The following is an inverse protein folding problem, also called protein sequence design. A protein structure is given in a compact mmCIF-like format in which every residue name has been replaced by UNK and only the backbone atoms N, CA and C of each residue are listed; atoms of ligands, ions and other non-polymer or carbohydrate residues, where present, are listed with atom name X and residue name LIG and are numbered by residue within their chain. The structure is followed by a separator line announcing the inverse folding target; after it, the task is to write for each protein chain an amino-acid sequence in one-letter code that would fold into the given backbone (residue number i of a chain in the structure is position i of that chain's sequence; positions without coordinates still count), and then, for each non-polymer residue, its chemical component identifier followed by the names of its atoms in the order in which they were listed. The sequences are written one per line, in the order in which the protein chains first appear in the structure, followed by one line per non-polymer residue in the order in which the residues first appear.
data_IF_705710949326
#
_entry.id   IF_705710949326
#
_cell.length_a   1.000
_cell.length_b   1.000
_cell.length_c   1.000
_cell.angle_alpha   90.00
_cell.angle_beta   90.00
_cell.angle_gamma   90.00
#
_symmetry.space_group_name_H-M   'P 1'
#
loop_
_entity.id
_entity.type
_entity.pdbx_description
1 polymer ?
#
# COMPACT_ATOMS: atom_id res chain seq x y z
N UNK A 1 5.46 -9.57 -25.72
CA UNK A 1 6.10 -9.29 -24.33
C UNK A 1 7.09 -10.81 -23.91
N UNK A 2 7.83 -10.17 -23.17
CA UNK A 2 8.33 -11.39 -22.28
C UNK A 2 9.04 -11.34 -20.80
N UNK A 3 9.54 -11.92 -19.52
CA UNK A 3 9.82 -11.32 -18.80
C UNK A 3 11.71 -12.41 -19.07
N UNK A 4 12.04 -11.19 -18.68
CA UNK A 4 13.69 -11.20 -19.18
C UNK A 4 14.46 -12.24 -18.20
N UNK A 5 14.35 -11.98 -16.87
CA UNK A 5 14.98 -12.43 -16.15
C UNK A 5 15.00 -14.45 -16.19
N UNK A 6 13.68 -14.35 -16.39
CA UNK A 6 13.54 -16.10 -15.93
C UNK A 6 13.30 -17.00 -16.93
N UNK A 7 12.25 -16.25 -17.68
CA UNK A 7 11.77 -17.20 -19.00
C UNK A 7 12.60 -17.59 -20.07
N UNK A 8 14.22 -17.15 -20.74
CA UNK A 8 14.72 -17.70 -21.26
C UNK A 8 15.60 -18.88 -20.71
N UNK A 9 15.45 -19.05 -19.69
CA UNK A 9 16.47 -20.19 -18.80
C UNK A 9 15.49 -20.73 -18.20
N UNK A 10 13.98 -20.65 -18.13
CA UNK A 10 12.77 -21.68 -17.59
C UNK A 10 13.09 -21.90 -16.29
N UNK A 11 13.48 -20.70 -15.52
CA UNK A 11 13.77 -20.59 -13.98
C UNK A 11 12.05 -19.96 -13.14
N UNK A 12 10.84 -19.52 -13.95
CA UNK A 12 10.57 -18.47 -13.41
C UNK A 12 9.52 -19.25 -12.70
N UNK A 13 9.22 -18.49 -11.52
CA UNK A 13 8.62 -18.88 -10.35
C UNK A 13 7.36 -18.28 -9.85
N UNK A 14 6.34 -18.79 -9.47
CA UNK A 14 5.06 -18.55 -8.97
C UNK A 14 4.78 -17.15 -9.18
N UNK A 15 5.23 -16.10 -8.24
CA UNK A 15 5.59 -15.22 -8.24
C UNK A 15 5.47 -14.37 -10.08
N UNK A 16 6.78 -14.73 -10.81
CA UNK A 16 6.89 -13.82 -11.73
C UNK A 16 6.12 -14.10 -12.66
N UNK A 17 5.24 -16.04 -12.88
CA UNK A 17 4.25 -16.38 -13.99
C UNK A 17 3.53 -15.12 -14.04
N UNK A 18 3.13 -14.37 -13.51
CA UNK A 18 1.88 -12.81 -13.40
C UNK A 18 2.71 -11.78 -13.59
N UNK A 19 3.85 -11.32 -13.74
CA UNK A 19 4.50 -10.02 -14.20
C UNK A 19 3.65 -9.36 -15.50
N UNK A 20 3.91 -10.21 -16.37
CA UNK A 20 2.98 -9.73 -17.38
C UNK A 20 1.72 -9.14 -17.73
N UNK A 21 1.10 -9.68 -17.29
CA UNK A 21 -0.28 -9.50 -16.56
C UNK A 21 -0.54 -8.37 -15.84
N UNK A 22 0.08 -8.00 -14.95
CA UNK A 22 0.18 -6.23 -14.46
C UNK A 22 1.22 -5.48 -14.76
N UNK A 23 1.97 -5.81 -15.56
CA UNK A 23 2.62 -4.90 -16.42
C UNK A 23 1.74 -4.33 -17.87
N UNK A 24 0.92 -5.16 -18.29
CA UNK A 24 0.26 -4.99 -19.53
C UNK A 24 -1.25 -4.11 -18.73
N UNK A 25 -1.80 -4.70 -18.27
CA UNK A 25 -2.89 -3.56 -16.98
C UNK A 25 -2.14 -2.25 -17.02
N UNK A 26 -1.15 -1.56 -16.38
CA UNK A 26 -0.90 -1.16 -15.72
C UNK A 26 -0.44 -0.24 -17.30
N UNK A 27 0.39 -0.81 -18.26
CA UNK A 27 0.57 -0.12 -19.73
C UNK A 27 -0.73 0.15 -20.49
N UNK A 28 -1.77 -0.22 -20.25
CA UNK A 28 -2.94 0.18 -21.18
C UNK A 28 -3.14 1.12 -20.22
N UNK A 29 -3.58 0.96 -18.90
CA UNK A 29 -4.29 2.56 -18.40
C UNK A 29 -3.45 2.85 -17.87
N UNK A 30 -1.83 3.71 -18.05
CA UNK A 30 -1.16 4.48 -18.32
C UNK A 30 -1.72 5.59 -19.42
N UNK A 31 -1.99 5.06 -20.43
CA UNK A 31 -2.40 5.80 -21.70
C UNK A 31 -3.68 6.68 -22.09
N UNK A 32 -4.73 6.00 -20.72
CA UNK A 32 -5.68 7.04 -20.28
C UNK A 32 -5.44 8.33 -19.63
N UNK A 33 -4.29 8.54 -19.03
CA UNK A 33 -3.44 9.35 -18.03
C UNK A 33 -2.29 10.64 -19.11
N UNK A 34 -2.01 9.33 -20.08
CA UNK A 34 -0.62 10.36 -20.85
C UNK A 34 -0.82 9.88 -22.66
N UNK A 35 -1.96 10.65 -22.88
CA UNK A 35 -2.47 9.96 -24.38
C UNK A 35 -1.35 10.37 -25.18
N UNK A 36 -0.71 11.17 -24.97
CA UNK A 36 0.61 11.19 -25.84
C UNK A 36 1.51 9.55 -25.89
N UNK A 37 1.41 8.58 -25.21
CA UNK A 37 2.28 7.11 -25.09
C UNK A 37 1.43 6.13 -25.92
N UNK A 38 -0.09 6.56 -26.12
CA UNK A 38 -1.02 5.49 -26.81
C UNK A 38 -0.59 4.67 -28.15
N UNK A 39 -0.05 5.64 -29.10
CA UNK A 39 0.70 4.89 -30.15
C UNK A 39 1.65 4.32 -30.17
N UNK A 40 2.45 4.76 -29.05
CA UNK A 40 3.83 3.57 -28.75
C UNK A 40 3.75 2.16 -27.47
N UNK A 41 2.59 2.26 -26.80
CA UNK A 41 2.17 1.53 -26.18
C UNK A 41 1.07 0.27 -26.74
N UNK A 42 0.13 1.05 -27.32
CA UNK A 42 -0.84 -0.26 -28.00
C UNK A 42 -0.55 -0.75 -28.92
N UNK A 43 0.18 -0.90 -29.77
CA UNK A 43 0.59 -1.30 -30.81
C UNK A 43 1.22 -2.88 -30.04
N UNK A 44 2.45 -2.34 -29.08
CA UNK A 44 3.13 -3.52 -28.51
C UNK A 44 1.88 -4.46 -27.87
N UNK A 45 1.45 -3.84 -26.60
CA UNK A 45 0.30 -4.80 -26.07
C UNK A 45 -0.65 -5.48 -27.06
N UNK A 46 -1.05 -5.19 -28.11
CA UNK A 46 -2.14 -5.93 -29.33
C UNK A 46 -1.61 -6.85 -30.03
N UNK A 47 0.42 -7.03 -29.81
CA UNK A 47 0.89 -7.83 -31.04
C UNK A 47 1.23 -9.16 -29.24
N UNK A 48 1.43 -8.61 -27.98
CA UNK A 48 1.66 -9.21 -27.05
C UNK A 48 0.40 -10.34 -27.23
N UNK A 49 -0.62 -9.44 -26.85
CA UNK A 49 -2.07 -9.97 -26.46
C UNK A 49 -2.12 -11.25 -27.71
N UNK A 50 -2.51 -11.11 -29.02
CA UNK A 50 -2.04 -12.04 -30.19
C UNK A 50 -1.18 -13.51 -29.84
N UNK A 51 0.32 -12.97 -29.51
CA UNK A 51 1.15 -13.63 -29.06
C UNK A 51 0.62 -14.66 -27.84
N UNK A 52 0.26 -14.16 -26.44
CA UNK A 52 -0.08 -14.99 -25.83
C UNK A 52 -1.64 -15.40 -26.33
N UNK A 53 -2.42 -15.10 -26.92
CA UNK A 53 -3.71 -16.06 -27.50
C UNK A 53 -3.55 -17.48 -28.15
N UNK A 54 -2.39 -17.07 -28.92
CA UNK A 54 -1.72 -18.17 -29.49
C UNK A 54 -1.39 -19.21 -28.90
N UNK A 55 -0.55 -18.72 -27.14
CA UNK A 55 -0.30 -19.77 -26.41
C UNK A 55 -1.00 -20.38 -25.29
N UNK A 56 -2.32 -19.68 -26.13
CA UNK A 56 -3.42 -20.92 -25.20
C UNK A 56 -4.19 -21.84 -26.00
N UNK A 57 -3.64 -23.00 -26.30
CA UNK A 57 -3.88 -23.70 -27.17
C UNK A 57 -3.81 -25.30 -26.08
N UNK A 58 -2.91 -25.62 -24.89
CA UNK A 58 -3.35 -26.30 -24.04
C UNK A 58 -4.12 -26.80 -23.20
N UNK A 59 -3.97 -28.54 -22.86
CA UNK A 59 -5.15 -28.59 -22.55
C UNK A 59 -6.46 -29.17 -22.81
N UNK A 60 -7.23 -29.97 -22.59
CA UNK A 60 -8.21 -30.69 -23.39
C UNK A 60 -9.18 -29.97 -23.88
N UNK A 61 -9.13 -28.29 -24.05
CA UNK A 61 -10.52 -27.53 -24.65
C UNK A 61 -9.82 -26.52 -24.69
N UNK A 62 -8.37 -26.64 -25.64
CA UNK A 62 -7.47 -25.87 -26.02
C UNK A 62 -7.70 -24.41 -25.44
N UNK A 63 -7.95 -24.22 -24.03
CA UNK A 63 -7.89 -23.19 -23.11
C UNK A 63 -6.93 -23.30 -22.11
N UNK A 64 -5.78 -23.95 -21.70
CA UNK A 64 -4.36 -23.60 -21.03
C UNK A 64 -3.89 -22.69 -21.40
N UNK A 65 -3.46 -21.53 -21.51
CA UNK A 65 -2.52 -20.58 -21.34
C UNK A 65 -0.68 -20.77 -21.31
N UNK A 66 0.43 -20.91 -22.22
CA UNK A 66 1.81 -20.88 -21.48
C UNK A 66 2.48 -19.83 -21.25
N UNK A 67 3.26 -19.60 -20.51
CA UNK A 67 3.91 -18.59 -20.32
C UNK A 67 5.24 -17.95 -21.32
N UNK A 68 5.59 -18.67 -22.49
CA UNK A 68 6.36 -18.23 -23.15
C UNK A 68 5.47 -18.09 -24.59
N UNK A 69 5.07 -16.60 -24.79
CA UNK A 69 4.39 -16.15 -25.93
C UNK A 69 5.46 -15.82 -26.89
N UNK A 70 6.78 -15.77 -26.86
CA UNK A 70 7.53 -15.52 -28.37
C UNK A 70 7.54 -16.62 -29.34
N UNK A 71 7.17 -17.74 -28.66
CA UNK A 71 7.54 -18.98 -29.38
C UNK A 71 5.86 -19.03 -29.92
N UNK A 72 4.77 -18.18 -29.40
CA UNK A 72 3.77 -18.20 -30.25
C UNK A 72 2.50 -19.39 -30.26
N UNK A 73 2.85 -20.83 -29.76
CA UNK A 73 2.65 -21.86 -29.18
C UNK A 73 2.78 -22.17 -27.93
N UNK A 74 1.52 -23.43 -27.52
CA UNK A 74 1.35 -23.35 -26.15
C UNK A 74 2.74 -24.87 -26.29
N UNK A 75 3.60 -24.54 -25.07
CA UNK A 75 4.84 -25.52 -24.90
C UNK A 75 4.59 -26.04 -23.57
N UNK A 76 3.95 -26.77 -23.37
CA UNK A 76 3.77 -27.83 -22.46
C UNK A 76 4.05 -27.33 -20.98
N UNK A 77 3.55 -26.13 -20.88
CA UNK A 77 3.45 -25.77 -19.21
C UNK A 77 2.46 -26.09 -18.67
N UNK A 78 2.95 -25.91 -17.23
CA UNK A 78 1.88 -26.42 -16.05
C UNK A 78 1.17 -25.72 -16.08
N UNK A 79 -0.37 -26.08 -16.17
CA UNK A 79 -1.84 -25.02 -15.79
C UNK A 79 -1.86 -24.36 -14.36
N UNK A 80 -1.07 -23.23 -14.59
CA UNK A 80 -0.81 -21.98 -13.65
C UNK A 80 -1.60 -20.69 -13.70
N UNK A 81 -2.22 -20.55 -13.00
CA UNK A 81 -3.16 -19.12 -12.61
C UNK A 81 -2.39 -18.05 -12.62
N UNK A 82 -1.36 -18.07 -12.76
CA UNK A 82 -0.10 -17.35 -12.55
C UNK A 82 -0.01 -16.85 -14.39
N UNK A 83 -0.32 -17.37 -15.30
CA UNK A 83 0.36 -18.29 -16.65
C UNK A 83 -1.45 -17.43 -17.45
N UNK A 84 -2.64 -17.81 -16.48
CA UNK A 84 -3.68 -17.71 -16.78
C UNK A 84 -4.12 -16.49 -16.56
N UNK A 85 -3.80 -15.55 -15.61
CA UNK A 85 -4.31 -13.81 -15.09
C UNK A 85 -3.64 -12.88 -16.12
N UNK A 86 -2.19 -13.69 -16.41
CA UNK A 86 -1.67 -12.92 -17.65
C UNK A 86 -2.00 -13.26 -18.65
N UNK A 87 -2.38 -13.87 -19.45
CA UNK A 87 -2.74 -13.92 -20.47
C UNK A 87 -4.11 -12.90 -20.84
N UNK A 88 -5.25 -13.40 -19.91
CA UNK A 88 -6.43 -12.64 -19.59
C UNK A 88 -6.19 -11.08 -19.78
N UNK A 89 -5.52 -10.99 -18.48
CA UNK A 89 -5.01 -9.09 -18.31
C UNK A 89 -4.32 -8.86 -19.72
N UNK A 90 -3.36 -9.28 -20.72
CA UNK A 90 -3.09 -8.17 -21.54
C UNK A 90 -3.93 -8.37 -22.89
N UNK A 91 -5.26 -9.61 -23.13
CA UNK A 91 -5.87 -9.61 -24.13
C UNK A 91 -7.03 -8.74 -23.71
N UNK A 92 -7.58 -8.63 -22.06
CA UNK A 92 -8.57 -7.59 -22.03
C UNK A 92 -7.97 -6.14 -22.35
N UNK A 93 -6.59 -6.27 -21.72
CA UNK A 93 -6.15 -4.62 -22.03
C UNK A 93 -6.04 -3.92 -23.36
N UNK A 94 -6.26 -4.71 -24.46
CA UNK A 94 -6.53 -4.21 -25.79
C UNK A 94 -7.71 -3.60 -25.56
N UNK A 95 -8.89 -3.88 -24.76
CA UNK A 95 -10.29 -2.94 -24.73
C UNK A 95 -10.30 -1.36 -24.04
N UNK A 96 -8.75 -1.12 -23.90
CA UNK A 96 -8.52 0.39 -23.18
C UNK A 96 -9.72 1.74 -23.56
N UNK A 97 -9.87 1.69 -24.79
CA UNK A 97 -10.60 2.58 -25.51
C UNK A 97 -12.06 2.24 -25.44
N UNK A 98 -12.66 1.38 -25.42
CA UNK A 98 -13.63 0.58 -24.90
C UNK A 98 -14.41 0.93 -22.92
N UNK A 99 -13.50 1.01 -22.51
CA UNK A 99 -13.76 1.90 -21.46
C UNK A 99 -13.56 3.38 -20.77
N UNK A 100 -14.26 3.51 -19.71
CA UNK A 100 -13.98 5.05 -19.24
C UNK A 100 -12.78 4.74 -18.28
N UNK A 101 -12.17 6.19 -18.37
CA UNK A 101 -10.76 6.44 -18.17
C UNK A 101 -11.09 6.08 -15.71
N UNK A 102 -9.94 6.30 -15.18
CA UNK A 102 -10.07 6.26 -14.21
C UNK A 102 -10.31 7.51 -13.70
N UNK A 103 -11.75 7.01 -12.33
CA UNK A 103 -12.58 8.42 -11.72
C UNK A 103 -11.83 8.60 -10.28
N UNK A 104 -11.78 10.11 -10.93
CA UNK A 104 -11.35 10.90 -9.45
C UNK A 104 -12.60 11.24 -8.28
N UNK A 105 -12.51 12.23 -6.92
CA UNK A 105 -13.23 12.48 -6.38
C UNK A 105 -14.09 13.19 -6.83
N UNK A 106 -14.04 14.01 -7.70
CA UNK A 106 -15.20 15.55 -8.56
C UNK A 106 -15.50 14.38 -9.97
N UNK A 107 -14.78 13.28 -10.25
CA UNK A 107 -15.29 13.43 -11.69
C UNK A 107 -15.43 11.76 -11.95
N UNK A 108 -16.72 11.00 -11.04
CA UNK A 108 -17.55 9.68 -10.86
C UNK A 108 -16.79 8.75 -9.89
N UNK A 109 -16.44 9.28 -8.99
CA UNK A 109 -15.86 8.60 -7.94
C UNK A 109 -16.90 8.51 -6.81
N UNK A 110 -17.20 7.48 -6.63
CA UNK A 110 -18.11 6.68 -5.25
C UNK A 110 -17.76 6.00 -4.30
N UNK A 111 -16.48 5.75 -4.05
CA UNK A 111 -15.96 5.58 -3.01
C UNK A 111 -15.68 6.32 -1.63
N UNK A 112 -15.67 6.42 -0.84
CA UNK A 112 -15.35 7.17 0.35
C UNK A 112 -14.59 7.03 1.19
N UNK A 113 -13.34 7.70 1.33
CA UNK A 113 -12.34 8.19 2.09
C UNK A 113 -12.68 7.58 3.58
N UNK A 114 -11.74 6.98 4.34
CA UNK A 114 -11.40 7.17 5.76
C UNK A 114 -10.52 7.99 6.32
N UNK A 115 -10.17 9.31 6.85
CA UNK A 115 -9.24 9.97 7.26
C UNK A 115 -8.55 8.85 8.56
N UNK A 116 -9.19 7.97 9.00
CA UNK A 116 -8.66 6.91 10.03
C UNK A 116 -7.29 5.75 9.41
N UNK A 117 -7.99 5.57 7.81
CA UNK A 117 -7.36 4.27 7.81
C UNK A 117 -5.55 4.52 7.82
N UNK A 118 -5.40 2.74 8.23
CA UNK A 118 -4.31 2.99 8.70
C UNK A 118 -3.65 3.53 9.81
N UNK A 119 -4.67 3.83 10.50
CA UNK A 119 -4.63 4.16 11.90
C UNK A 119 -4.89 2.74 13.13
N UNK A 120 -3.21 2.93 13.86
CA UNK A 120 -4.40 1.87 15.09
C UNK A 120 -5.52 2.49 15.87
N UNK A 121 -6.58 1.83 16.44
CA UNK A 121 -7.40 1.98 17.81
C UNK A 121 -6.17 2.03 18.41
N UNK A 122 -6.67 3.69 19.08
CA UNK A 122 -5.54 4.34 20.49
C UNK A 122 -6.00 2.69 20.78
N UNK A 123 -4.56 2.03 21.40
CA UNK A 123 -5.20 0.95 22.90
C UNK A 123 -6.31 1.62 23.70
N UNK A 124 -7.16 0.61 24.27
CA UNK A 124 -8.12 0.52 25.15
C UNK A 124 -7.01 1.71 26.34
N UNK A 125 -7.66 3.00 26.55
CA UNK A 125 -6.61 3.55 27.90
C UNK A 125 -6.10 2.53 28.91
N UNK A 126 -5.19 2.74 29.35
CA UNK A 126 -5.27 1.28 30.64
C UNK A 126 -6.33 1.54 31.42
N UNK A 127 -6.80 0.94 32.27
CA UNK A 127 -7.88 1.10 32.98
C UNK A 127 -7.51 1.44 34.31
N UNK A 128 -6.57 2.43 34.29
CA UNK A 128 -5.97 2.81 35.85
C UNK A 128 -5.65 4.19 35.99
N UNK A 129 -5.59 4.90 34.15
CA UNK A 129 -5.14 6.38 33.86
C UNK A 129 -6.15 7.15 33.66
N UNK A 130 -7.29 7.32 34.95
CA UNK A 130 -8.18 8.15 34.66
C UNK A 130 -7.98 8.21 36.59
N UNK A 131 -7.87 9.62 36.85
CA UNK A 131 -8.39 10.18 37.87
C UNK A 131 -8.34 9.39 39.10
N UNK A 132 -7.41 9.67 39.73
CA UNK A 132 -7.77 9.18 41.57
C UNK A 132 -8.02 10.59 42.14
N UNK A 133 -9.37 10.61 42.17
CA UNK A 133 -9.83 11.90 42.76
C UNK A 133 -8.62 12.88 43.76
N UNK A 134 -8.36 13.84 43.74
CA UNK A 134 -7.44 14.59 44.60
C UNK A 134 -8.82 14.64 45.94
N UNK A 135 -7.94 14.05 46.80
CA UNK A 135 -8.78 13.96 48.21
C UNK A 135 -8.53 15.40 48.98
N UNK A 136 -8.98 15.19 49.80
CA UNK A 136 -9.24 16.74 50.33
C UNK A 136 -7.80 16.52 51.33
N UNK A 137 -6.99 14.94 51.60
CA UNK A 137 -5.91 14.41 52.47
C UNK A 137 -5.09 15.18 51.31
N UNK A 138 -4.92 14.74 50.34
CA UNK A 138 -3.70 15.03 48.98
C UNK A 138 -3.58 16.81 49.50
N UNK A 139 -4.80 17.44 49.09
CA UNK A 139 -4.61 18.94 49.11
C UNK A 139 -4.41 19.52 50.65
N UNK A 140 -4.71 19.26 51.47
CA UNK A 140 -3.89 19.73 52.96
C UNK A 140 -2.36 19.14 53.24
N UNK A 141 -1.94 17.48 52.91
CA UNK A 141 -0.70 17.76 52.23
C UNK A 141 0.75 18.25 51.76
N UNK A 142 -0.40 19.04 50.13
CA UNK A 142 0.35 19.72 49.39
C UNK A 142 0.73 21.21 50.01
N UNK A 143 -0.73 21.58 50.63
CA UNK A 143 -0.27 22.85 51.21
C UNK A 143 0.55 22.82 52.57
N UNK A 144 0.88 22.12 53.24
CA UNK A 144 1.96 21.79 54.68
C UNK A 144 3.09 22.19 54.11
N UNK A 145 3.06 21.12 52.80
CA UNK A 145 4.61 21.34 52.40
C UNK A 145 4.82 22.41 52.13
N UNK A 146 4.21 22.95 51.06
CA UNK A 146 4.35 24.53 50.38
C UNK A 146 4.73 25.07 51.48
N UNK A 147 3.54 25.64 52.29
CA UNK A 147 4.15 26.32 53.45
C UNK A 147 5.53 26.23 54.07
N UNK A 148 5.85 25.10 54.41
CA UNK A 148 7.46 24.04 55.17
C UNK A 148 8.44 25.18 54.47
N UNK A 149 8.46 24.64 53.29
CA UNK A 149 9.83 24.84 52.46
C UNK A 149 9.92 26.63 52.04
N UNK A 150 8.32 26.94 52.19
CA UNK A 150 8.32 28.77 51.61
C UNK A 150 9.08 29.25 53.67
N UNK A 151 9.03 28.66 54.55
CA UNK A 151 8.92 29.08 55.49
C UNK A 151 10.64 28.85 55.63
N UNK A 152 11.30 27.26 55.22
CA UNK A 152 12.52 27.08 55.22
C UNK A 152 13.50 28.22 54.75
N UNK A 153 12.45 28.54 53.53
CA UNK A 153 13.16 29.55 52.57
C UNK A 153 13.46 31.14 53.03
N UNK A 154 12.20 31.55 53.79
CA UNK A 154 12.06 33.14 53.90
C UNK A 154 13.53 32.90 55.40
N UNK A 155 12.99 31.64 56.07
CA UNK A 155 14.26 31.74 56.95
C UNK A 155 15.91 31.89 57.17
N UNK A 156 15.77 31.17 55.95
CA UNK A 156 17.36 30.72 55.36
C UNK A 156 17.62 32.21 54.54
N UNK A 157 17.28 33.04 54.11
CA UNK A 157 17.52 34.23 53.46
C UNK A 157 17.11 34.88 54.25
N UNK A 158 16.50 35.35 55.50
CA UNK A 158 16.53 36.29 56.91
C UNK A 158 17.75 35.77 57.64
N UNK A 159 18.06 34.67 57.97
CA UNK A 159 19.11 34.11 59.13
C UNK A 159 20.63 35.05 58.28
N UNK A 160 20.69 34.54 56.74
CA UNK A 160 22.02 35.41 55.57
C UNK A 160 22.10 36.82 56.25
N UNK A 161 20.83 37.25 56.01
CA UNK A 161 20.69 39.55 55.65
C UNK A 161 20.89 39.33 57.40
N UNK A 162 21.11 38.91 58.25
CA UNK A 162 20.71 39.41 59.66
C UNK A 162 22.43 38.88 60.22
N UNK A 163 22.97 38.17 59.47
CA UNK A 163 24.39 37.94 59.69
C UNK A 163 25.53 38.53 58.84
N UNK A 164 24.73 39.05 58.22
CA UNK A 164 25.96 40.13 56.80
C UNK A 164 25.77 41.75 57.84
N UNK A 165 25.12 42.12 58.74
CA UNK A 165 25.18 43.30 59.60
C UNK A 165 25.49 42.88 61.04
N UNK A 166 26.22 41.87 61.46
CA UNK A 166 26.81 41.72 62.85
C UNK A 166 28.42 41.96 62.62
#
# INVERSE_FOLDING_TARGET
MYERACEPVDTCEVDQRSFKGYLARWMAASTQFAPFSYDLVMPKLRASANAAAKACTGGPRDGICGLKWTEQRYSGELNDVGQQMAALEVIQSTLIEKVDPPVSQEHGGTSKGNPAAGSENPPPPPAHIFTRSITTGDRVGAAILTIFFSLLIVATLGWALLDSHS
#
